data_IF_591685162779
#
_entry.id   IF_591685162779
#
_cell.length_a   1.000
_cell.length_b   1.000
_cell.length_c   1.000
_cell.angle_alpha   90.00
_cell.angle_beta   90.00
_cell.angle_gamma   90.00
#
_symmetry.space_group_name_H-M   'P 1'
#
loop_
_entity.id
_entity.type
_entity.pdbx_description
1 polymer ?
#
# COMPACT_ATOMS: atom_id res chain seq x y z
N UNK A 1 31.43 24.83 -80.84
CA UNK A 1 30.81 25.95 -81.38
C UNK A 1 31.20 26.94 -80.70
N UNK A 2 31.58 28.05 -81.07
CA UNK A 2 31.55 29.31 -80.84
C UNK A 2 30.45 29.98 -81.29
N UNK A 3 29.52 30.56 -79.94
CA UNK A 3 28.32 31.61 -80.19
C UNK A 3 29.03 32.43 -80.45
N UNK A 4 28.42 32.77 -81.34
CA UNK A 4 28.38 34.11 -81.80
C UNK A 4 27.62 35.38 -81.59
N UNK A 5 27.05 34.93 -80.99
CA UNK A 5 25.52 36.09 -80.45
C UNK A 5 25.62 36.82 -79.01
N UNK A 6 25.87 37.85 -78.66
CA UNK A 6 25.85 38.40 -77.42
C UNK A 6 25.05 38.43 -76.43
N UNK A 7 23.90 38.36 -77.00
CA UNK A 7 22.35 38.01 -76.76
C UNK A 7 21.97 36.35 -76.22
N UNK A 8 22.47 35.30 -77.16
CA UNK A 8 22.54 33.93 -76.67
C UNK A 8 23.56 33.88 -75.41
N UNK A 9 24.40 34.24 -75.39
CA UNK A 9 25.34 34.21 -74.05
C UNK A 9 25.35 34.76 -72.80
N UNK A 10 24.23 36.52 -72.63
CA UNK A 10 23.62 36.48 -71.52
C UNK A 10 22.51 35.71 -70.97
N UNK A 11 21.68 35.57 -72.00
CA UNK A 11 20.75 34.26 -72.10
C UNK A 11 21.39 33.17 -71.13
N UNK A 12 21.82 32.69 -71.81
CA UNK A 12 22.55 31.34 -71.21
C UNK A 12 22.98 31.72 -69.88
N UNK A 13 24.39 32.69 -69.23
CA UNK A 13 24.42 32.91 -68.29
C UNK A 13 23.10 33.36 -66.77
N UNK A 14 22.70 33.68 -67.56
CA UNK A 14 20.98 34.11 -67.10
C UNK A 14 20.57 32.86 -66.52
N UNK A 15 20.19 32.16 -67.53
CA UNK A 15 19.64 30.74 -67.15
C UNK A 15 20.55 29.38 -66.25
N UNK A 16 21.93 30.20 -66.06
CA UNK A 16 22.73 28.71 -65.44
C UNK A 16 22.46 29.46 -64.23
N UNK A 17 22.62 30.91 -63.97
CA UNK A 17 22.42 32.09 -62.96
C UNK A 17 20.84 31.35 -61.84
N UNK A 18 19.84 31.21 -62.41
CA UNK A 18 18.52 31.17 -62.24
C UNK A 18 18.68 29.42 -61.80
N UNK A 19 19.23 28.55 -63.10
CA UNK A 19 19.26 26.95 -62.11
C UNK A 19 19.82 26.85 -61.08
N UNK A 20 21.12 27.42 -60.65
CA UNK A 20 21.99 27.36 -59.33
C UNK A 20 21.29 27.78 -58.33
N UNK A 21 20.75 29.30 -58.45
CA UNK A 21 20.13 29.77 -57.32
C UNK A 21 18.75 29.04 -56.98
N UNK A 22 17.92 28.42 -58.10
CA UNK A 22 16.66 27.61 -57.59
C UNK A 22 17.43 26.31 -56.97
N UNK A 23 18.65 25.84 -57.80
CA UNK A 23 19.16 24.16 -56.87
C UNK A 23 19.50 24.45 -55.41
N UNK A 24 20.36 25.79 -55.24
CA UNK A 24 20.49 26.10 -53.82
C UNK A 24 19.47 26.43 -52.91
N UNK A 25 18.18 27.24 -53.35
CA UNK A 25 17.22 27.26 -52.38
C UNK A 25 16.66 26.40 -52.43
N UNK A 26 16.21 25.09 -53.03
CA UNK A 26 15.55 23.65 -53.00
C UNK A 26 16.45 22.88 -52.65
N UNK A 27 17.78 22.83 -52.57
CA UNK A 27 19.14 22.42 -51.56
C UNK A 27 18.67 23.03 -50.14
N UNK A 28 18.71 24.07 -49.87
CA UNK A 28 19.10 24.78 -48.31
C UNK A 28 17.52 24.32 -47.87
N UNK A 29 16.06 24.43 -48.56
CA UNK A 29 15.27 24.44 -48.15
C UNK A 29 14.80 22.56 -47.79
N UNK A 30 15.29 22.03 -48.44
CA UNK A 30 15.35 20.23 -47.88
C UNK A 30 16.31 19.86 -46.58
N UNK A 31 17.32 20.76 -46.75
CA UNK A 31 18.25 20.59 -45.23
C UNK A 31 17.37 21.06 -44.39
N UNK A 32 16.66 22.83 -44.37
CA UNK A 32 16.31 23.01 -43.46
C UNK A 32 15.19 22.42 -43.18
N UNK A 33 14.40 22.00 -44.02
CA UNK A 33 12.89 20.95 -43.81
C UNK A 33 13.77 19.78 -42.97
N UNK A 34 14.25 19.15 -43.28
CA UNK A 34 15.35 17.62 -42.61
C UNK A 34 15.89 18.19 -40.86
N UNK A 35 16.44 19.25 -40.61
CA UNK A 35 17.20 19.90 -39.58
C UNK A 35 15.38 20.29 -38.56
N UNK A 36 14.37 20.56 -39.15
CA UNK A 36 13.39 21.27 -38.12
C UNK A 36 12.33 19.98 -38.23
N UNK A 37 12.31 19.11 -38.70
CA UNK A 37 11.75 17.57 -38.65
C UNK A 37 12.58 16.59 -37.75
N UNK A 38 14.26 17.03 -37.52
CA UNK A 38 14.57 16.14 -36.69
C UNK A 38 14.94 16.92 -35.22
N UNK A 39 14.45 18.01 -35.03
CA UNK A 39 14.29 18.88 -34.22
C UNK A 39 13.28 18.79 -33.34
N UNK A 40 12.01 19.16 -34.14
CA UNK A 40 10.87 19.15 -33.68
C UNK A 40 10.11 17.78 -33.55
N UNK A 41 10.71 16.27 -34.01
CA UNK A 41 10.78 14.76 -33.31
C UNK A 41 11.20 15.13 -32.13
N UNK A 42 12.28 15.01 -31.78
CA UNK A 42 13.22 14.77 -30.67
C UNK A 42 12.80 15.73 -29.16
N UNK A 43 12.15 16.89 -29.80
CA UNK A 43 11.81 17.63 -29.19
C UNK A 43 10.50 17.40 -28.33
N UNK A 44 9.64 16.98 -29.43
CA UNK A 44 8.12 16.69 -28.77
C UNK A 44 8.28 15.43 -28.44
N UNK A 45 8.95 14.66 -28.90
CA UNK A 45 9.22 13.03 -28.07
C UNK A 45 9.79 13.35 -26.47
N UNK A 46 10.94 14.17 -26.58
CA UNK A 46 11.26 14.11 -24.91
C UNK A 46 10.13 15.17 -24.37
N UNK A 47 9.25 15.81 -24.51
CA UNK A 47 8.36 16.17 -24.01
C UNK A 47 6.71 15.83 -23.57
N UNK A 48 6.84 14.96 -24.55
CA UNK A 48 5.38 13.92 -24.50
C UNK A 48 5.96 13.01 -23.64
N UNK A 49 7.23 12.10 -23.11
CA UNK A 49 7.77 11.17 -22.59
C UNK A 49 7.59 12.06 -20.84
N UNK A 50 8.27 13.36 -20.84
CA UNK A 50 8.53 13.72 -19.73
C UNK A 50 6.77 14.53 -19.59
N UNK A 51 5.73 14.67 -20.14
CA UNK A 51 4.30 15.10 -19.72
C UNK A 51 3.88 13.66 -19.48
N UNK A 52 4.31 12.37 -20.17
CA UNK A 52 3.68 11.22 -19.56
C UNK A 52 4.45 10.80 -18.69
N UNK A 53 5.30 10.74 -17.75
CA UNK A 53 6.00 10.86 -16.56
C UNK A 53 5.26 11.31 -15.29
N UNK A 54 5.29 13.09 -15.47
CA UNK A 54 4.32 13.89 -15.09
C UNK A 54 3.31 13.16 -14.71
N UNK A 55 2.33 13.25 -15.59
CA UNK A 55 0.79 12.30 -15.63
C UNK A 55 0.74 11.21 -14.57
N UNK A 56 1.82 10.28 -15.04
CA UNK A 56 1.47 9.02 -14.51
C UNK A 56 1.93 8.74 -12.49
N UNK A 57 3.53 9.50 -12.51
CA UNK A 57 3.40 10.30 -10.95
C UNK A 57 2.09 11.04 -10.36
N UNK A 58 1.45 11.48 -10.92
CA UNK A 58 0.29 12.65 -10.45
C UNK A 58 -0.86 11.67 -9.73
N UNK A 59 -0.97 10.82 -11.18
CA UNK A 59 -2.31 9.44 -11.06
C UNK A 59 -1.47 8.38 -9.93
N UNK A 60 -0.51 7.83 -10.02
CA UNK A 60 -0.09 6.82 -9.08
C UNK A 60 -0.16 7.06 -7.61
N UNK A 61 0.37 8.26 -7.25
CA UNK A 61 0.03 9.01 -6.06
C UNK A 61 -2.02 9.19 -5.77
N UNK A 62 -2.33 9.94 -7.20
CA UNK A 62 -4.00 9.77 -6.46
C UNK A 62 -4.09 8.03 -6.29
N UNK A 63 -4.16 7.28 -6.98
CA UNK A 63 -4.52 5.83 -6.63
C UNK A 63 -4.00 5.26 -5.52
N UNK A 64 -2.69 5.66 -5.03
CA UNK A 64 -2.11 5.57 -3.75
C UNK A 64 -3.11 6.13 -2.77
N UNK A 65 -3.14 7.13 -2.68
CA UNK A 65 -4.37 7.85 -1.74
C UNK A 65 -5.73 7.43 -1.39
N UNK A 66 -6.36 6.84 -2.96
CA UNK A 66 -7.31 5.95 -2.59
C UNK A 66 -7.21 4.45 -1.82
N UNK A 67 -6.05 3.85 -2.07
CA UNK A 67 -5.95 2.67 -1.48
C UNK A 67 -5.77 2.75 0.12
N UNK A 68 -4.86 4.07 0.42
CA UNK A 68 -4.62 4.45 2.01
C UNK A 68 -5.89 4.84 2.63
N UNK A 69 -7.02 5.54 2.13
CA UNK A 69 -7.71 6.22 2.42
C UNK A 69 -8.77 4.89 3.32
N UNK A 70 -9.45 3.87 2.83
CA UNK A 70 -10.14 2.62 3.49
C UNK A 70 -9.04 2.38 4.70
N UNK A 71 -7.51 2.01 4.07
CA UNK A 71 -6.52 1.26 5.58
C UNK A 71 -6.16 2.40 6.42
N UNK A 72 -5.89 3.67 6.69
CA UNK A 72 -6.49 4.62 7.85
C UNK A 72 -7.44 4.34 8.73
N UNK A 73 -8.73 3.86 8.05
CA UNK A 73 -10.31 4.06 9.01
C UNK A 73 -9.73 2.89 10.05
N UNK A 74 -9.04 1.62 10.02
CA UNK A 74 -8.97 0.73 10.37
C UNK A 74 -8.13 1.37 11.50
N UNK A 75 -6.37 2.04 11.24
CA UNK A 75 -5.51 2.62 12.37
C UNK A 75 -6.92 3.94 13.19
N UNK A 76 -7.73 4.34 12.57
CA UNK A 76 -8.14 5.65 13.24
C UNK A 76 -9.45 4.66 14.28
N UNK A 77 -9.81 3.54 13.75
CA UNK A 77 -10.48 3.01 14.84
C UNK A 77 -9.71 2.52 16.07
N UNK A 78 -8.76 1.97 15.67
CA UNK A 78 -7.56 1.40 16.21
C UNK A 78 -7.21 2.13 17.45
N UNK A 79 -7.24 3.18 17.03
CA UNK A 79 -6.78 4.55 17.83
C UNK A 79 -7.49 4.65 19.03
N UNK A 80 -8.79 4.84 18.14
CA UNK A 80 -9.93 5.18 19.09
C UNK A 80 -10.07 4.08 20.09
N UNK A 81 -10.05 2.96 19.91
CA UNK A 81 -10.10 1.72 21.09
C UNK A 81 -8.93 2.38 22.10
N UNK A 82 -7.47 2.38 21.68
CA UNK A 82 -6.52 2.12 22.38
C UNK A 82 -7.02 2.91 23.44
N UNK A 83 -7.03 4.51 22.86
CA UNK A 83 -7.16 5.41 23.66
C UNK A 83 -8.38 5.31 24.89
N UNK A 84 -9.47 4.93 24.21
CA UNK A 84 -10.41 4.55 25.40
C UNK A 84 -10.26 3.43 26.15
N UNK A 85 -9.49 2.17 25.79
CA UNK A 85 -9.08 1.23 26.45
C UNK A 85 -8.37 1.63 27.97
N UNK A 86 -6.91 3.11 27.09
CA UNK A 86 -6.48 3.40 28.54
C UNK A 86 -6.67 4.07 29.54
N UNK A 87 -7.79 4.85 29.03
CA UNK A 87 -8.57 5.10 29.72
C UNK A 87 -9.22 4.63 31.02
N UNK A 88 -10.20 3.47 30.38
CA UNK A 88 -11.17 3.15 31.09
C UNK A 88 -10.50 2.25 32.01
N UNK A 89 -8.65 1.62 31.86
CA UNK A 89 -7.91 0.71 32.45
C UNK A 89 -7.23 1.32 33.73
N UNK A 90 -6.77 2.69 33.56
CA UNK A 90 -6.22 2.97 34.77
C UNK A 90 -6.96 3.28 36.30
N UNK A 91 -6.01 2.47 37.36
CA UNK A 91 -6.54 2.24 38.64
C UNK A 91 -7.06 3.34 39.15
N UNK A 92 -6.43 4.55 39.27
CA UNK A 92 -6.55 5.58 40.06
C UNK A 92 -7.42 6.28 39.61
N UNK A 93 -8.04 6.26 38.05
CA UNK A 93 -8.68 7.26 37.67
C UNK A 93 -10.93 7.01 37.70
N UNK A 94 -11.53 8.19 38.12
CA UNK A 94 -12.76 7.71 38.81
C UNK A 94 -13.52 7.81 37.69
N UNK A 95 -13.02 8.01 36.41
CA UNK A 95 -14.12 7.45 35.65
C UNK A 95 -13.38 6.03 34.68
N UNK A 96 -12.36 5.66 35.32
CA UNK A 96 -12.41 4.10 34.73
C UNK A 96 -13.35 2.85 35.21
N UNK A 97 -13.39 2.00 34.05
CA UNK A 97 -14.12 1.12 34.11
C UNK A 97 -13.88 0.30 35.44
N UNK A 98 -14.51 -0.46 36.48
CA UNK A 98 -14.45 -1.22 37.13
C UNK A 98 -14.02 -1.99 36.67
N UNK A 99 -12.40 -2.99 37.46
CA UNK A 99 -11.34 -4.08 36.66
C UNK A 99 -12.74 -5.54 36.57
N UNK A 100 -13.84 -6.00 37.56
CA UNK A 100 -14.33 -6.93 37.40
C UNK A 100 -15.49 -6.56 36.04
N UNK A 101 -15.47 -5.23 35.15
CA UNK A 101 -16.51 -5.14 34.37
C UNK A 101 -15.58 -4.68 32.77
N UNK A 102 -14.49 -3.91 33.14
CA UNK A 102 -13.79 -3.89 31.58
C UNK A 102 -13.55 -5.22 30.77
N UNK A 103 -12.81 -6.88 30.57
CA UNK A 103 -13.31 -7.88 30.05
C UNK A 103 -14.72 -7.49 29.23
N UNK A 104 -15.53 -7.39 29.52
CA UNK A 104 -16.96 -7.37 29.33
C UNK A 104 -17.54 -6.40 28.25
N UNK A 105 -17.01 -5.14 29.07
CA UNK A 105 -17.01 -3.41 28.22
C UNK A 105 -16.17 -3.46 26.91
N UNK A 106 -14.71 -3.90 27.13
CA UNK A 106 -13.92 -3.65 26.01
C UNK A 106 -14.31 -4.83 25.10
N UNK A 107 -14.95 -5.89 25.30
CA UNK A 107 -15.37 -6.82 24.39
C UNK A 107 -16.67 -6.27 23.28
N UNK A 108 -17.74 -6.11 23.95
CA UNK A 108 -18.31 -4.77 23.48
C UNK A 108 -18.05 -3.99 22.45
N UNK A 109 -17.04 -3.16 22.87
CA UNK A 109 -16.67 -2.24 22.20
C UNK A 109 -15.86 -2.60 21.05
N UNK A 110 -15.29 -3.71 20.90
CA UNK A 110 -14.14 -4.36 19.90
C UNK A 110 -15.86 -4.45 18.87
N UNK A 111 -16.48 -6.09 19.17
CA UNK A 111 -17.50 -6.26 18.51
C UNK A 111 -18.35 -5.06 18.05
N UNK A 112 -18.90 -3.77 18.52
CA UNK A 112 -19.67 -2.63 18.09
C UNK A 112 -18.59 -1.94 16.75
N UNK A 113 -17.69 -1.76 17.24
CA UNK A 113 -16.09 -1.19 16.41
C UNK A 113 -16.36 -2.20 14.71
N UNK A 114 -16.51 -3.44 15.02
CA UNK A 114 -16.19 -4.32 13.80
C UNK A 114 -18.15 -4.39 13.42
N UNK A 115 -19.27 -4.07 13.82
CA UNK A 115 -20.42 -4.08 13.25
C UNK A 115 -20.86 -2.98 12.67
N UNK A 116 -20.13 -1.97 13.25
CA UNK A 116 -20.34 -0.23 12.27
C UNK A 116 -19.10 0.10 11.28
N UNK A 117 -18.42 -1.08 11.15
CA UNK A 117 -17.34 -0.80 9.93
C UNK A 117 -17.24 -2.28 9.03
N UNK A 118 -18.42 -2.20 7.87
CA UNK A 118 -18.41 -3.92 7.53
C UNK A 118 -17.45 -3.97 6.61
N UNK A 119 -16.66 -3.46 5.95
CA UNK A 119 -14.69 -3.72 5.67
C UNK A 119 -14.05 -4.49 6.90
N UNK A 120 -13.92 -4.48 7.32
CA UNK A 120 -13.01 -4.78 8.75
C UNK A 120 -13.41 -6.31 8.66
N UNK A 121 -12.18 -7.45 8.50
CA UNK A 121 -12.38 -8.91 8.95
C UNK A 121 -12.52 -8.94 10.28
N UNK A 122 -11.61 -7.68 11.06
CA UNK A 122 -12.08 -8.15 12.60
C UNK A 122 -11.21 -7.06 13.63
N UNK A 123 -11.81 -7.01 14.88
CA UNK A 123 -11.07 -6.23 15.46
C UNK A 123 -10.58 -6.96 16.67
N UNK A 124 -9.43 -6.23 17.38
CA UNK A 124 -9.09 -7.22 18.46
C UNK A 124 -8.18 -6.45 19.49
N UNK A 125 -7.64 -6.98 20.53
CA UNK A 125 -7.01 -6.54 21.42
C UNK A 125 -6.28 -8.01 22.26
N UNK A 126 -4.77 -7.66 22.68
CA UNK A 126 -3.84 -8.45 23.23
C UNK A 126 -3.37 -7.50 24.64
N UNK A 127 -3.43 -8.44 25.85
CA UNK A 127 -2.71 -7.44 27.16
C UNK A 127 -1.79 -8.37 27.45
N UNK A 128 -0.54 -7.54 28.21
CA UNK A 128 -0.10 -8.05 28.98
C UNK A 128 -0.80 -9.12 30.14
N UNK A 129 0.31 -10.22 30.42
CA UNK A 129 -0.35 -10.91 31.91
C UNK A 129 -0.79 -9.81 32.93
N UNK A 130 -2.19 -9.78 33.45
CA UNK A 130 -2.34 -9.58 34.87
C UNK A 130 -2.98 -8.03 34.44
N UNK A 131 -2.27 -7.87 32.97
CA UNK A 131 -2.64 -5.87 32.93
C UNK A 131 -3.92 -5.41 32.82
N UNK A 132 -4.73 -6.16 32.69
CA UNK A 132 -6.02 -5.32 32.17
C UNK A 132 -7.05 -5.24 34.01
N UNK A 133 -6.96 -6.28 34.30
CA UNK A 133 -8.03 -6.32 35.57
C UNK A 133 -7.28 -7.24 36.88
N UNK A 134 -5.76 -7.76 36.46
CA UNK A 134 -5.52 -8.78 37.54
C UNK A 134 -6.47 -9.79 37.86
N UNK A 135 -7.26 -10.38 36.22
CA UNK A 135 -8.12 -11.40 36.77
C UNK A 135 -7.33 -12.65 35.87
N UNK A 136 -6.67 -12.72 35.26
CA UNK A 136 -6.37 -13.76 34.10
C UNK A 136 -6.41 -15.27 34.35
N UNK A 137 -5.97 -15.40 35.91
CA UNK A 137 -6.73 -17.07 36.28
C UNK A 137 -8.00 -17.29 36.25
N UNK A 138 -8.50 -16.23 36.65
CA UNK A 138 -10.24 -16.97 36.54
C UNK A 138 -10.73 -16.83 35.03
N UNK A 139 -10.13 -16.58 33.95
CA UNK A 139 -10.25 -16.51 33.09
C UNK A 139 -9.81 -17.60 31.71
N UNK A 140 -8.93 -18.47 32.23
CA UNK A 140 -8.04 -19.96 32.01
C UNK A 140 -9.25 -20.50 31.04
N UNK A 141 -8.79 -20.43 29.60
CA UNK A 141 -9.40 -21.72 28.76
C UNK A 141 -11.02 -21.28 28.27
N UNK A 142 -11.57 -19.75 28.66
CA UNK A 142 -12.30 -19.83 28.45
C UNK A 142 -12.60 -18.34 27.37
N UNK A 143 -12.64 -19.18 26.07
CA UNK A 143 -12.41 -19.18 24.52
C UNK A 143 -13.53 -17.88 23.99
N UNK A 144 -14.69 -18.35 24.65
CA UNK A 144 -16.38 -17.52 24.41
C UNK A 144 -16.15 -16.16 25.00
N UNK A 145 -15.03 -15.87 25.68
CA UNK A 145 -14.57 -14.13 25.80
C UNK A 145 -13.37 -13.75 25.36
N UNK A 146 -12.78 -14.32 24.58
CA UNK A 146 -11.12 -13.92 24.24
C UNK A 146 -10.14 -14.63 25.33
N UNK A 147 -10.32 -15.76 25.96
CA UNK A 147 -9.26 -15.33 26.49
C UNK A 147 -8.56 -17.38 26.47
N UNK A 148 -7.53 -17.26 26.08
CA UNK A 148 -6.63 -18.94 25.98
C UNK A 148 -6.26 -19.62 27.44
N UNK A 149 -5.48 -20.66 27.43
CA UNK A 149 -5.16 -21.31 28.44
C UNK A 149 -4.36 -20.41 29.16
N UNK A 150 -3.41 -19.04 29.42
CA UNK A 150 -3.02 -18.22 30.06
C UNK A 150 -3.83 -17.40 30.40
N UNK A 151 -5.42 -17.36 30.24
CA UNK A 151 -6.43 -16.47 30.61
C UNK A 151 -6.48 -15.21 30.57
N UNK A 152 -5.66 -14.24 29.92
CA UNK A 152 -5.28 -13.31 29.26
C UNK A 152 -6.08 -12.25 28.50
N UNK A 153 -6.43 -11.43 28.63
CA UNK A 153 -7.69 -11.04 27.15
C UNK A 153 -6.90 -10.77 26.34
N UNK A 154 -7.45 -11.83 25.21
CA UNK A 154 -7.16 -12.13 23.69
C UNK A 154 -7.95 -11.58 22.85
N UNK A 155 -9.39 -10.99 22.76
CA UNK A 155 -10.18 -11.35 21.97
C UNK A 155 -10.27 -10.78 20.64
N UNK A 156 -10.35 -11.60 19.83
CA UNK A 156 -10.52 -11.64 18.26
C UNK A 156 -11.89 -11.41 17.74
N UNK A 157 -12.61 -10.43 17.46
CA UNK A 157 -13.88 -10.63 16.90
C UNK A 157 -13.56 -10.48 15.42
N UNK A 158 -13.95 -11.62 14.84
CA UNK A 158 -13.96 -11.52 13.16
C UNK A 158 -15.55 -11.73 12.88
N UNK A 159 -15.60 -11.30 11.70
CA UNK A 159 -16.92 -11.40 10.38
C UNK A 159 -16.05 -12.44 9.30
N UNK A 160 -16.92 -13.44 9.19
CA UNK A 160 -16.77 -14.73 7.91
C UNK A 160 -17.44 -13.92 6.91
N UNK A 161 -16.92 -14.76 5.87
CA UNK A 161 -17.53 -14.56 4.41
C UNK A 161 -18.97 -14.40 4.29
N UNK A 162 -20.16 -14.82 5.03
CA UNK A 162 -21.64 -15.07 5.13
C UNK A 162 -22.04 -13.79 6.39
N UNK A 163 -21.14 -13.31 7.03
CA UNK A 163 -21.65 -12.28 7.43
C UNK A 163 -21.80 -12.65 9.14
N UNK A 164 -21.02 -13.74 9.60
CA UNK A 164 -21.17 -14.52 11.22
C UNK A 164 -19.95 -13.98 11.99
N UNK A 165 -20.75 -12.86 12.72
CA UNK A 165 -19.46 -12.66 13.76
C UNK A 165 -19.53 -13.51 15.11
N UNK A 166 -17.96 -13.89 15.11
CA UNK A 166 -17.63 -14.62 16.19
C UNK A 166 -16.59 -14.11 17.22
N UNK A 167 -16.24 -14.38 18.51
CA UNK A 167 -15.23 -14.77 19.25
C UNK A 167 -14.31 -15.44 19.24
N UNK A 168 -12.63 -15.55 19.12
CA UNK A 168 -11.97 -16.22 19.34
C UNK A 168 -10.53 -15.59 19.90
N UNK A 169 -9.72 -16.61 20.85
CA UNK A 169 -8.72 -15.67 21.39
C UNK A 169 -8.08 -15.64 20.22
N UNK A 170 -6.95 -14.87 20.44
CA UNK A 170 -5.72 -14.61 19.84
C UNK A 170 -4.45 -15.40 19.95
N UNK A 171 -3.97 -15.94 18.88
CA UNK A 171 -2.56 -17.11 18.77
C UNK A 171 -1.50 -16.14 18.51
N UNK A 172 -0.22 -16.90 18.73
CA UNK A 172 1.04 -16.98 18.09
C UNK A 172 1.59 -14.65 18.67
N UNK A 173 0.96 -14.52 19.62
CA UNK A 173 1.00 -13.20 19.80
C UNK A 173 2.35 -13.20 20.46
N UNK A 174 3.02 -13.78 21.26
CA UNK A 174 4.32 -13.73 21.86
C UNK A 174 5.27 -14.78 20.90
N UNK A 175 5.12 -15.51 19.78
CA UNK A 175 5.92 -15.87 18.55
C UNK A 175 6.39 -15.17 17.69
N UNK A 176 8.04 -15.18 18.07
CA UNK A 176 9.14 -14.45 16.79
C UNK A 176 9.71 -15.33 16.03
N UNK A 177 8.69 -16.64 15.75
CA UNK A 177 8.77 -17.48 14.89
C UNK A 177 8.34 -16.79 13.21
N UNK A 178 9.02 -17.58 12.26
CA UNK A 178 8.42 -16.65 10.94
C UNK A 178 7.32 -17.79 10.38
N UNK A 179 6.25 -17.36 9.50
CA UNK A 179 5.45 -17.79 8.93
C UNK A 179 6.12 -18.06 7.44
N UNK A 180 6.10 -19.28 6.42
CA UNK A 180 7.20 -19.36 5.02
C UNK A 180 6.90 -18.52 4.55
N UNK A 181 5.82 -17.16 4.65
CA UNK A 181 6.36 -16.03 3.81
C UNK A 181 7.32 -15.13 4.55
N UNK A 182 7.94 -15.59 5.35
CA UNK A 182 8.98 -14.80 6.31
C UNK A 182 8.52 -13.52 7.09
N UNK A 183 6.85 -13.70 7.33
CA UNK A 183 6.64 -12.52 8.30
C UNK A 183 6.76 -13.05 9.94
N UNK A 184 6.91 -12.35 10.55
CA UNK A 184 6.90 -12.71 12.25
C UNK A 184 5.71 -13.11 12.38
N UNK A 185 5.08 -14.11 13.17
CA UNK A 185 4.11 -14.24 13.72
C UNK A 185 3.27 -13.44 14.76
N UNK A 186 4.02 -13.18 15.95
CA UNK A 186 3.78 -12.40 16.57
C UNK A 186 3.68 -10.67 16.75
N UNK A 187 4.57 -10.28 15.00
CA UNK A 187 4.89 -9.05 14.82
C UNK A 187 4.25 -8.05 14.94
N UNK A 188 2.85 -8.40 14.99
CA UNK A 188 1.51 -7.40 15.17
C UNK A 188 1.20 -6.96 16.90
N UNK A 189 2.17 -7.90 17.45
CA UNK A 189 2.24 -7.73 19.34
C UNK A 189 3.39 -6.60 19.83
N UNK A 190 4.18 -8.00 19.03
CA UNK A 190 5.93 -7.72 19.33
C UNK A 190 6.49 -6.61 18.82
N UNK A 191 6.01 -5.99 17.19
CA UNK A 191 6.28 -4.52 16.86
C UNK A 191 5.84 -3.45 17.98
N UNK A 192 5.20 -3.73 18.50
CA UNK A 192 4.39 -2.23 19.24
C UNK A 192 4.93 -2.51 20.38
N UNK A 193 4.94 -3.46 21.00
CA UNK A 193 5.58 -3.79 22.45
C UNK A 193 6.73 -3.24 22.41
N UNK A 194 7.76 -3.35 21.37
CA UNK A 194 9.13 -3.37 21.04
C UNK A 194 9.76 -1.54 21.63
N UNK A 195 8.20 -1.01 21.36
CA UNK A 195 8.60 0.80 21.54
C UNK A 195 8.05 1.21 19.71
N UNK A 196 8.27 0.60 18.96
CA UNK A 196 8.39 0.78 17.65
C UNK A 196 6.87 1.67 16.83
N UNK A 197 5.70 1.76 17.69
CA UNK A 197 4.80 2.60 18.13
C UNK A 197 3.36 1.68 17.29
N UNK A 198 3.02 2.49 16.26
CA UNK A 198 2.25 1.71 15.35
C UNK A 198 2.51 0.64 14.10
N UNK A 199 2.11 0.09 14.30
CA UNK A 199 2.61 -1.43 13.70
C UNK A 199 1.52 -1.50 12.34
N UNK A 200 1.83 -1.88 10.94
CA UNK A 200 1.14 -2.52 9.59
C UNK A 200 2.43 -3.81 9.68
N UNK A 201 1.69 -4.85 9.82
CA UNK A 201 2.14 -6.18 9.03
C UNK A 201 2.24 -6.32 7.68
N UNK A 202 3.12 -6.89 6.90
CA UNK A 202 2.98 -7.38 5.23
C UNK A 202 2.00 -8.89 5.45
N UNK A 203 1.97 -8.95 4.98
CA UNK A 203 0.62 -9.78 4.44
C UNK A 203 0.62 -11.30 5.07
N UNK A 204 -0.09 -11.06 6.34
CA UNK A 204 -0.03 -12.36 7.74
C UNK A 204 -0.60 -13.21 7.20
N UNK A 205 -0.55 -14.64 7.03
CA UNK A 205 -1.10 -15.54 6.86
C UNK A 205 -1.89 -15.94 8.48
N UNK A 206 -3.20 -16.23 8.34
CA UNK A 206 -4.04 -16.51 9.44
C UNK A 206 -5.18 -17.26 9.23
N UNK A 207 -5.47 -17.79 10.41
CA UNK A 207 -6.44 -18.83 10.39
C UNK A 207 -7.83 -17.84 11.47
N UNK A 208 -9.00 -17.27 10.44
CA UNK A 208 -10.30 -17.12 11.00
C UNK A 208 -11.54 -18.27 10.58
N UNK A 209 -11.61 -18.30 11.56
CA UNK A 209 -13.46 -19.10 11.71
C UNK A 209 -12.96 -20.53 10.54
N UNK A 210 -11.60 -21.31 11.03
CA UNK A 210 -11.21 -22.44 10.51
C UNK A 210 -10.93 -22.31 8.96
N UNK A 211 -10.86 -20.92 8.37
CA UNK A 211 -10.25 -20.29 6.75
C UNK A 211 -9.28 -19.51 6.67
N UNK A 212 -8.43 -20.31 6.66
CA UNK A 212 -6.84 -19.49 5.89
C UNK A 212 -7.21 -18.30 5.16
N UNK A 213 -6.45 -17.22 5.58
CA UNK A 213 -6.76 -15.92 5.19
C UNK A 213 -5.61 -15.26 5.07
N UNK A 214 -5.50 -14.20 4.24
CA UNK A 214 -3.90 -12.96 5.16
C UNK A 214 -4.67 -11.67 4.98
N UNK A 215 -3.86 -11.30 6.54
CA UNK A 215 -4.14 -9.77 6.73
C UNK A 215 -3.78 -8.77 6.61
N UNK A 216 -4.33 -7.79 6.19
CA UNK A 216 -3.54 -6.49 6.73
C UNK A 216 -3.85 -6.14 8.14
N UNK A 217 -2.77 -6.06 8.99
CA UNK A 217 -3.05 -6.10 10.49
C UNK A 217 -2.52 -4.46 10.72
N UNK A 218 -3.51 -3.96 11.13
CA UNK A 218 -3.19 -2.70 11.79
C UNK A 218 -3.17 -2.69 13.60
N UNK A 219 -1.85 -2.21 14.02
CA UNK A 219 -1.73 -2.30 15.95
C UNK A 219 -1.62 -1.23 16.26
N UNK A 220 -2.02 -0.52 17.23
CA UNK A 220 -1.96 0.47 18.63
C UNK A 220 -1.51 0.13 19.87
N UNK A 221 -0.43 0.58 20.32
CA UNK A 221 -0.34 0.53 21.26
C UNK A 221 -1.24 0.77 22.32
N UNK A 222 -1.60 -0.20 23.71
CA UNK A 222 -2.15 0.65 24.68
C UNK A 222 -1.08 0.85 25.78
N UNK A 223 -1.57 1.92 26.41
CA UNK A 223 -0.20 2.55 27.27
C UNK A 223 -0.83 3.34 28.75
N UNK A 224 -0.42 2.74 29.64
CA UNK A 224 -0.98 3.43 31.04
C UNK A 224 0.22 3.73 31.78
N UNK A 225 0.61 5.09 32.14
CA UNK A 225 1.88 5.90 32.53
C UNK A 225 2.76 5.86 32.09
N UNK A 226 2.93 5.65 30.77
CA UNK A 226 3.72 5.37 29.95
C UNK A 226 4.25 3.96 29.61
N UNK A 227 3.79 2.93 30.39
CA UNK A 227 4.24 1.54 30.29
C UNK A 227 3.54 0.59 29.07
N UNK A 228 3.74 -0.04 28.29
CA UNK A 228 3.19 -0.58 27.26
C UNK A 228 2.33 -1.88 28.35
N UNK A 229 1.01 -2.16 27.90
CA UNK A 229 -0.24 -2.83 28.51
C UNK A 229 -0.53 -3.87 27.40
N UNK A 230 -0.52 -3.62 26.17
CA UNK A 230 -1.31 -4.50 25.27
C UNK A 230 -1.30 -3.52 23.87
N UNK A 231 -2.02 -3.92 22.95
CA UNK A 231 -2.27 -3.42 21.67
C UNK A 231 -4.04 -3.96 21.66
N UNK A 232 -4.56 -2.66 20.90
CA UNK A 232 -5.92 -2.71 20.00
C UNK A 232 -5.84 -2.63 18.74
N UNK A 233 -6.59 -3.30 17.95
CA UNK A 233 -6.29 -3.19 16.36
C UNK A 233 -7.29 -3.79 16.04
N UNK A 234 -7.47 -3.48 14.28
CA UNK A 234 -8.61 -4.23 13.18
C UNK A 234 -7.80 -4.06 11.77
N UNK A 235 -8.64 -5.67 11.07
CA UNK A 235 -7.84 -6.13 10.00
C UNK A 235 -8.63 -5.73 8.90
N UNK A 236 -7.82 -5.97 7.45
CA UNK A 236 -8.87 -5.98 6.33
C UNK A 236 -8.31 -7.45 5.94
N UNK A 237 -9.23 -8.50 5.40
CA UNK A 237 -9.28 -9.42 5.32
C UNK A 237 -8.30 -8.81 3.38
N UNK A 238 -7.11 -9.48 3.04
CA UNK A 238 -6.54 -8.62 1.89
C UNK A 238 -6.75 -9.12 0.49
N UNK A 239 -8.35 -9.72 0.49
CA UNK A 239 -9.06 -9.94 -0.60
C UNK A 239 -9.93 -8.55 -0.97
N UNK A 240 -9.62 -7.73 0.06
CA UNK A 240 -10.64 -6.83 0.40
C UNK A 240 -9.73 -5.47 -0.50
N UNK A 241 -7.81 -5.50 -0.69
CA UNK A 241 -7.05 -4.65 -0.96
C UNK A 241 -7.12 -5.37 -2.51
N UNK A 242 -7.01 -6.82 -2.84
CA UNK A 242 -6.92 -6.75 -4.01
C UNK A 242 -7.78 -6.51 -4.64
N UNK A 243 -9.36 -6.40 -4.40
CA UNK A 243 -10.40 -5.59 -4.73
C UNK A 243 -10.10 -4.69 -5.06
N UNK A 244 -9.58 -3.80 -4.30
CA UNK A 244 -9.70 -1.82 -4.64
C UNK A 244 -8.14 -2.54 -5.85
N UNK A 245 -7.34 -2.79 -5.93
CA UNK A 245 -6.66 -3.00 -7.08
C UNK A 245 -6.71 -2.95 -8.02
N UNK A 246 -8.00 -4.21 -8.42
CA UNK A 246 -8.72 -4.28 -9.87
C UNK A 246 -9.69 -3.49 -10.02
N UNK A 247 -10.11 -2.62 -9.12
CA UNK A 247 -11.04 -1.39 -9.25
C UNK A 247 -10.10 -0.55 -10.16
N UNK A 248 -9.03 0.31 -9.33
CA UNK A 248 -8.11 1.15 -9.62
C UNK A 248 -7.78 0.53 -11.26
N UNK A 249 -7.48 -0.70 -11.31
CA UNK A 249 -6.91 -0.93 -13.01
C UNK A 249 -8.41 -0.91 -13.43
N UNK A 250 -9.48 -0.91 -13.72
CA UNK A 250 -10.88 -0.93 -14.16
C UNK A 250 -11.01 0.87 -14.45
N UNK A 251 -10.44 1.50 -13.74
CA UNK A 251 -10.63 2.96 -13.74
C UNK A 251 -9.80 3.58 -14.51
N UNK A 252 -8.33 2.93 -15.33
CA UNK A 252 -7.63 3.76 -15.26
C UNK A 252 -7.23 3.12 -16.84
N UNK A 253 -6.84 3.76 -17.98
CA UNK A 253 -6.46 2.91 -19.42
C UNK A 253 -7.12 2.26 -19.84
N UNK A 254 -8.35 1.70 -20.08
CA UNK A 254 -9.17 1.38 -19.92
C UNK A 254 -9.13 -0.13 -19.75
N UNK A 255 -8.31 -0.16 -18.47
CA UNK A 255 -8.16 -1.94 -18.26
C UNK A 255 -6.67 -2.14 -18.19
N UNK A 256 -6.33 -1.53 -19.30
CA UNK A 256 -5.13 -2.06 -19.86
C UNK A 256 -3.75 -1.88 -18.38
N UNK A 257 -3.96 -0.99 -17.60
CA UNK A 257 -2.15 -1.19 -16.82
C UNK A 257 -2.70 -2.49 -15.81
N UNK A 258 -1.42 -2.53 -15.01
CA UNK A 258 -1.07 -3.16 -14.50
C UNK A 258 -1.11 -2.54 -12.77
N UNK A 259 -1.68 -3.14 -11.77
CA UNK A 259 -1.90 -2.55 -10.21
C UNK A 259 -1.39 -3.58 -9.68
N UNK A 260 0.06 -3.11 -8.84
CA UNK A 260 0.13 -4.01 -8.00
C UNK A 260 0.56 -3.52 -6.34
N UNK A 261 0.25 -4.06 -5.57
CA UNK A 261 0.66 -3.38 -4.27
C UNK A 261 1.08 -4.15 -3.08
N UNK A 262 2.32 -3.25 -3.08
CA UNK A 262 3.49 -4.32 -2.42
C UNK A 262 3.81 -3.54 -1.04
N UNK A 263 4.28 -4.50 0.06
CA UNK A 263 4.41 -4.47 1.45
C UNK A 263 5.90 -3.93 1.55
N UNK A 264 6.08 -3.40 2.49
CA UNK A 264 7.52 -2.70 2.98
C UNK A 264 8.82 -4.49 2.80
N UNK A 265 8.55 -5.10 2.89
CA UNK A 265 8.93 -6.70 3.25
C UNK A 265 9.07 -6.77 1.69
N UNK A 266 8.51 -6.29 0.47
CA UNK A 266 8.89 -6.85 -0.70
C UNK A 266 7.57 -8.04 -0.74
N UNK A 267 6.35 -8.51 -0.17
CA UNK A 267 5.60 -9.29 -0.33
C UNK A 267 4.20 -8.56 -1.12
N UNK A 268 4.13 -9.17 -2.01
CA UNK A 268 2.48 -8.74 -2.67
C UNK A 268 1.45 -9.04 -1.67
N UNK A 269 0.74 -7.53 -1.78
CA UNK A 269 -0.49 -7.39 -0.77
C UNK A 269 -2.23 -7.47 -1.50
N UNK A 270 -1.76 -7.26 -2.80
CA UNK A 270 -2.45 -6.94 -3.83
C UNK A 270 -2.19 -7.27 -5.51
N UNK A 271 -2.34 -7.82 -6.64
CA UNK A 271 -1.99 -7.73 -7.93
C UNK A 271 -2.87 -7.96 -8.78
N UNK A 272 -3.39 -6.95 -9.18
CA UNK A 272 -4.53 -6.66 -10.34
C UNK A 272 -4.64 -7.95 -11.64
N UNK A 273 -2.97 -8.64 -11.79
CA UNK A 273 -2.67 -9.50 -12.78
C UNK A 273 -2.42 -11.09 -12.19
N UNK A 274 -1.85 -11.13 -11.44
CA UNK A 274 -1.38 -12.41 -10.21
C UNK A 274 -2.41 -12.58 -9.15
N UNK A 275 -4.10 -12.08 -8.93
CA UNK A 275 -4.76 -12.61 -7.84
C UNK A 275 -4.12 -13.39 -6.95
N UNK A 276 -3.45 -14.47 -7.34
CA UNK A 276 -3.63 -15.65 -6.42
C UNK A 276 -1.90 -15.24 -5.41
N UNK A 277 -0.81 -14.50 -5.80
CA UNK A 277 -0.10 -14.15 -5.64
C UNK A 277 0.31 -13.40 -4.23
N UNK A 278 -0.83 -13.05 -3.55
CA UNK A 278 -1.00 -12.03 -2.09
C UNK A 278 0.11 -13.20 -1.34
N UNK A 279 0.51 -12.57 -0.38
CA UNK A 279 1.60 -13.04 0.13
C UNK A 279 3.07 -13.79 0.17
N UNK A 280 3.16 -14.13 -1.25
CA UNK A 280 4.22 -14.73 -1.97
C UNK A 280 4.95 -13.12 -2.32
N UNK A 281 6.74 -13.30 -2.64
CA UNK A 281 7.56 -12.46 -2.86
C UNK A 281 7.08 -11.68 -4.20
N UNK A 282 7.20 -10.40 -4.54
CA UNK A 282 7.26 -9.53 -5.31
C UNK A 282 7.86 -9.74 -6.64
N UNK A 283 9.15 -10.62 -6.47
CA UNK A 283 9.77 -10.38 -7.47
C UNK A 283 9.84 -11.98 -8.54
N UNK A 284 8.82 -13.00 -7.65
CA UNK A 284 8.14 -14.40 -8.42
C UNK A 284 7.12 -13.72 -9.64
N UNK A 285 6.78 -12.23 -9.65
CA UNK A 285 5.45 -11.75 -10.42
C UNK A 285 6.07 -10.37 -11.23
N UNK A 286 7.24 -9.93 -10.62
CA UNK A 286 8.02 -9.25 -11.44
C UNK A 286 9.52 -8.84 -11.35
N UNK A 287 10.23 -9.14 -12.36
CA UNK A 287 11.84 -9.35 -12.07
C UNK A 287 12.11 -7.75 -12.35
N UNK A 288 11.62 -6.54 -12.26
CA UNK A 288 12.03 -5.79 -11.39
C UNK A 288 11.60 -4.98 -9.80
N UNK A 289 11.13 -5.89 -9.34
CA UNK A 289 10.89 -5.52 -7.98
C UNK A 289 12.57 -5.90 -7.34
N UNK A 290 13.49 -6.71 -7.34
CA UNK A 290 14.21 -6.56 -6.75
C UNK A 290 15.60 -4.69 -6.87
N UNK A 291 14.86 -4.16 -7.73
CA UNK A 291 15.22 -2.57 -7.84
C UNK A 291 14.29 -1.91 -7.32
N UNK A 292 12.90 -1.95 -7.76
CA UNK A 292 12.20 -1.31 -6.51
C UNK A 292 12.33 -1.57 -5.14
N UNK A 293 12.52 -2.51 -4.72
CA UNK A 293 12.23 -2.57 -3.27
C UNK A 293 12.97 -1.51 -1.76
N UNK A 294 14.16 -1.16 -2.84
CA UNK A 294 14.81 -0.42 -1.72
C UNK A 294 13.88 1.31 -1.80
N UNK A 295 13.07 1.62 -2.85
CA UNK A 295 12.63 2.64 -3.11
C UNK A 295 11.14 2.65 -2.39
N UNK A 296 10.39 1.62 -2.19
CA UNK A 296 9.63 1.34 -1.66
C UNK A 296 9.47 1.34 0.30
N UNK A 297 10.87 0.48 0.28
CA UNK A 297 11.49 0.92 1.90
C UNK A 297 11.62 2.13 2.43
N UNK A 298 12.00 3.16 1.09
CA UNK A 298 12.63 4.13 1.22
C UNK A 298 11.25 5.22 1.44
N UNK A 299 10.10 4.92 0.76
CA UNK A 299 8.73 5.87 0.90
C UNK A 299 9.16 6.88 -0.08
N UNK A 300 9.75 6.35 -1.52
CA UNK A 300 10.31 7.43 -2.88
C UNK A 300 9.05 7.00 -3.70
N UNK A 301 8.66 7.68 -4.40
CA UNK A 301 7.86 8.02 -6.24
C UNK A 301 8.89 7.87 -6.60
N UNK A 302 9.24 7.39 -8.10
CA UNK A 302 9.63 6.95 -9.09
C UNK A 302 8.21 6.76 -10.57
N UNK A 303 8.83 7.44 -11.88
CA UNK A 303 8.49 6.64 -12.36
C UNK A 303 9.50 6.65 -13.77
N UNK A 304 9.77 5.72 -13.89
CA UNK A 304 10.50 4.42 -14.25
C UNK A 304 10.06 4.16 -15.75
N UNK A 305 11.03 3.34 -17.25
CA UNK A 305 10.40 2.82 -18.20
C UNK A 305 10.89 3.53 -19.03
N UNK A 306 10.19 3.40 -20.58
CA UNK A 306 10.48 4.30 -21.99
C UNK A 306 9.54 3.77 -22.57
N UNK A 307 9.50 4.91 -24.19
CA UNK A 307 7.87 4.41 -25.02
C UNK A 307 7.58 3.70 -24.91
N UNK A 308 7.85 2.16 -24.33
CA UNK A 308 6.54 0.93 -24.69
C UNK A 308 6.16 0.95 -23.29
N UNK A 309 6.65 1.17 -22.12
CA UNK A 309 6.45 0.80 -21.29
C UNK A 309 6.60 1.81 -19.59
N UNK A 310 5.80 1.88 -19.30
CA UNK A 310 5.97 3.05 -17.69
C UNK A 310 5.42 2.66 -16.77
N UNK A 311 6.25 2.41 -15.72
CA UNK A 311 5.86 2.01 -14.08
C UNK A 311 6.21 3.21 -13.63
N UNK A 312 5.04 3.06 -12.59
CA UNK A 312 5.00 4.85 -11.33
C UNK A 312 4.92 3.73 -9.92
N UNK A 313 5.90 4.08 -9.21
CA UNK A 313 5.79 3.70 -7.98
C UNK A 313 5.24 5.06 -6.93
N UNK A 314 4.39 4.63 -6.00
CA UNK A 314 3.60 5.58 -4.93
C UNK A 314 3.74 5.18 -3.58
N UNK A 315 4.75 5.82 -2.46
CA UNK A 315 4.20 5.11 -1.18
C UNK A 315 3.27 5.27 -0.75
N UNK A 316 2.63 4.68 0.06
CA UNK A 316 1.45 3.93 0.64
C UNK A 316 1.48 3.99 2.02
N UNK A 317 1.80 5.49 2.74
CA UNK A 317 2.30 5.61 4.01
C UNK A 317 0.90 5.38 5.29
N UNK A 318 0.63 4.49 5.55
CA UNK A 318 -0.49 3.63 6.62
C UNK A 318 0.01 3.96 7.62
N UNK A 319 -0.97 5.09 8.37
CA UNK A 319 -1.17 5.42 9.61
C UNK A 319 -0.04 6.21 9.99
N UNK A 320 0.38 6.15 11.27
CA UNK A 320 1.48 6.48 11.84
C UNK A 320 3.04 5.43 11.94
N UNK A 321 3.10 4.73 11.20
CA UNK A 321 4.07 3.94 10.62
C UNK A 321 5.41 4.05 9.89
N UNK A 322 6.36 3.15 10.17
CA UNK A 322 7.71 3.78 9.50
C UNK A 322 8.07 2.44 8.41
N UNK A 323 7.07 1.90 8.10
CA UNK A 323 7.06 0.83 6.84
C UNK A 323 6.32 0.81 6.03
N UNK A 324 6.21 1.94 5.02
CA UNK A 324 5.67 2.11 3.62
C UNK A 324 5.59 0.96 2.87
N UNK A 325 3.85 0.79 2.74
CA UNK A 325 3.99 -0.29 1.22
C UNK A 325 4.13 1.03 -0.15
N UNK A 326 3.89 0.30 -1.27
CA UNK A 326 3.81 1.32 -2.30
C UNK A 326 2.77 0.32 -2.92
#
# INVERSE_FOLDING_TARGET
MRIRSIQLKIALLAGVCVVAASSALVGYSIVSASNSKAFVGEHVDALTEDSTRNHLKTLALAQAALIKAPLDTAFDSARSMARMFEISAMNDNEMATPAGKRRTEFNAVLLNVLKDNPRFNGTYSAWEPNALDGQDQLFRDKQDVGSDASGRFLPYWTRSANGKLAVQPLVEYDSAELHPNGVVKGGWYLDPKSGAGESVLDPLPYVVQGKNVYLATMSVPITIDGKFVGVAGADFDLTFVQKLAQDVKASIYDGKAAVDIVSYKGLVVASSDHPDAIGRPFDQIDPAATSQLPLIQAGRDTVDGNAETFTALSPIMIGRTSTPWS
#
